data_IF_681644271415
#
_entry.id   IF_681644271415
#
_cell.length_a   1.000
_cell.length_b   1.000
_cell.length_c   1.000
_cell.angle_alpha   90.00
_cell.angle_beta   90.00
_cell.angle_gamma   90.00
#
_symmetry.space_group_name_H-M   'P 1'
#
loop_
_entity.id
_entity.type
_entity.pdbx_description
1 polymer ?
#
# COMPACT_ATOMS: atom_id res chain seq x y z
N UNK A 1 4.87 -4.43 44.01
CA UNK A 1 5.02 -4.70 42.94
C UNK A 1 3.87 -4.44 42.01
N UNK A 2 3.98 -2.60 41.76
CA UNK A 2 2.99 -1.65 41.02
C UNK A 2 3.51 -1.33 40.16
N UNK A 3 5.23 -1.10 39.40
CA UNK A 3 5.47 -0.62 38.82
C UNK A 3 5.05 -1.42 37.22
N UNK A 4 5.56 -2.78 37.29
CA UNK A 4 5.16 -3.89 35.80
C UNK A 4 3.54 -3.88 35.60
N UNK A 5 2.75 -3.32 36.08
CA UNK A 5 1.51 -3.37 35.13
C UNK A 5 1.09 -1.82 34.78
N UNK A 6 1.23 -0.58 34.68
CA UNK A 6 1.61 0.70 34.73
C UNK A 6 2.57 0.74 33.26
N UNK A 7 3.60 -0.02 33.15
CA UNK A 7 4.56 0.10 32.48
C UNK A 7 3.94 -0.40 30.90
N UNK A 8 3.33 -1.93 31.15
CA UNK A 8 2.91 -2.54 30.14
C UNK A 8 1.30 -1.82 29.43
N UNK A 9 0.73 -1.03 30.49
CA UNK A 9 -0.59 -0.15 29.65
C UNK A 9 0.20 0.84 28.92
N UNK A 10 1.05 1.79 29.58
CA UNK A 10 2.00 2.57 28.41
C UNK A 10 2.17 1.90 27.52
N UNK A 11 2.93 0.91 27.19
CA UNK A 11 3.61 -0.09 25.72
C UNK A 11 2.45 -0.01 25.07
N UNK A 12 1.19 -0.68 25.08
CA UNK A 12 0.06 -1.01 24.84
C UNK A 12 -0.66 0.83 23.96
N UNK A 13 -0.58 1.32 24.59
CA UNK A 13 -1.31 2.87 24.37
C UNK A 13 -0.56 3.25 23.10
N UNK A 14 0.95 3.02 23.49
CA UNK A 14 2.05 3.36 22.05
C UNK A 14 1.94 2.63 20.97
N UNK A 15 1.79 1.74 20.96
CA UNK A 15 1.24 0.52 20.12
C UNK A 15 0.02 0.88 19.22
N UNK A 16 -0.93 1.13 20.34
CA UNK A 16 -2.14 1.21 19.54
C UNK A 16 -2.12 2.37 18.28
N UNK A 17 -1.85 3.75 19.39
CA UNK A 17 -1.55 5.14 18.22
C UNK A 17 -0.48 5.03 17.00
N UNK A 18 0.49 4.05 17.04
CA UNK A 18 1.42 3.50 16.09
C UNK A 18 0.64 3.41 15.20
N UNK A 19 -0.30 1.66 15.59
CA UNK A 19 -1.53 1.10 14.43
C UNK A 19 -2.32 1.97 14.15
N UNK A 20 -2.90 3.21 14.94
CA UNK A 20 -3.99 3.53 14.32
C UNK A 20 -2.75 4.96 13.09
N UNK A 21 -1.65 4.97 13.38
CA UNK A 21 -1.41 6.21 12.03
C UNK A 21 -1.03 5.26 10.92
N UNK A 22 -0.63 3.59 11.10
CA UNK A 22 -0.67 2.74 9.90
C UNK A 22 -1.83 2.95 8.78
N UNK A 23 -3.42 2.58 10.00
CA UNK A 23 -4.35 2.50 9.73
C UNK A 23 -4.94 3.66 8.36
N UNK A 24 -4.43 5.07 9.00
CA UNK A 24 -4.88 6.26 8.14
C UNK A 24 -3.44 6.62 6.81
N UNK A 25 -2.42 6.00 7.12
CA UNK A 25 -1.67 6.12 5.82
C UNK A 25 -1.70 4.38 5.18
N UNK A 26 -2.14 3.60 5.20
CA UNK A 26 -2.62 2.62 4.19
C UNK A 26 -4.17 2.93 3.75
N UNK A 27 -4.65 3.76 4.40
CA UNK A 27 -5.84 4.43 3.69
C UNK A 27 -5.50 4.94 2.45
N UNK A 28 -4.88 5.76 2.49
CA UNK A 28 -4.25 7.05 1.39
C UNK A 28 -3.77 6.59 0.96
N UNK A 29 -2.85 5.27 0.99
CA UNK A 29 -2.28 4.50 0.25
C UNK A 29 -3.47 3.67 -1.42
N UNK A 30 -4.64 3.53 -0.58
CA UNK A 30 -5.24 3.08 -1.28
C UNK A 30 -6.62 3.75 -1.96
N UNK A 31 -6.39 5.11 -1.58
CA UNK A 31 -6.82 6.26 -2.39
C UNK A 31 -5.94 6.71 -3.37
N UNK A 32 -4.66 6.91 -3.11
CA UNK A 32 -4.14 7.31 -4.30
C UNK A 32 -4.11 5.83 -5.37
N UNK A 33 -4.02 4.37 -5.20
CA UNK A 33 -3.72 3.56 -6.48
C UNK A 33 -5.51 3.87 -7.00
N UNK A 34 -6.46 4.14 -6.19
CA UNK A 34 -8.07 4.40 -6.56
C UNK A 34 -7.88 5.51 -7.88
N UNK A 35 -7.32 6.30 -7.62
CA UNK A 35 -6.96 7.56 -8.38
C UNK A 35 -5.91 7.61 -9.40
N UNK A 36 -5.06 6.38 -9.35
CA UNK A 36 -4.43 6.31 -10.29
C UNK A 36 -4.32 5.40 -11.66
N UNK A 37 -5.38 4.26 -10.78
CA UNK A 37 -6.60 3.56 -12.19
C UNK A 37 -7.38 4.66 -12.71
N UNK A 38 -8.02 5.60 -12.14
CA UNK A 38 -9.34 6.00 -12.58
C UNK A 38 -8.28 7.36 -14.13
N UNK A 39 -7.41 7.83 -13.72
CA UNK A 39 -6.74 8.56 -14.50
C UNK A 39 -6.03 7.75 -15.56
N UNK A 40 -5.60 6.05 -15.79
CA UNK A 40 -5.27 5.64 -16.14
C UNK A 40 -6.44 5.37 -17.59
N UNK A 41 -7.51 4.69 -16.67
CA UNK A 41 -8.74 4.66 -17.92
C UNK A 41 -9.46 5.78 -18.39
N UNK A 42 -9.28 6.87 -17.39
CA UNK A 42 -9.88 8.17 -18.75
C UNK A 42 -8.50 8.18 -19.82
N UNK A 43 -7.32 8.45 -19.26
CA UNK A 43 -6.34 8.47 -20.30
C UNK A 43 -6.23 7.52 -21.67
N UNK A 44 -6.82 6.26 -21.47
CA UNK A 44 -7.13 4.76 -22.02
C UNK A 44 -8.55 5.26 -23.04
N UNK A 45 -9.58 6.05 -22.45
CA UNK A 45 -10.61 6.51 -22.89
C UNK A 45 -10.78 7.84 -24.15
N UNK A 46 -9.79 8.19 -24.01
CA UNK A 46 -9.45 9.77 -24.25
C UNK A 46 -9.99 10.81 -23.35
N UNK A 47 -10.62 10.54 -22.54
CA UNK A 47 -11.50 11.56 -22.02
C UNK A 47 -10.25 12.53 -20.69
N UNK A 48 -8.56 11.81 -20.79
CA UNK A 48 -8.12 12.73 -19.91
C UNK A 48 -7.11 12.75 -21.05
N UNK A 49 -6.29 13.84 -21.11
CA UNK A 49 -5.28 14.07 -22.00
C UNK A 49 -3.83 13.61 -21.76
N UNK A 50 -2.97 13.67 -22.33
CA UNK A 50 -1.38 13.39 -21.63
C UNK A 50 -1.18 13.78 -20.94
N UNK A 51 -1.14 15.00 -21.20
CA UNK A 51 -0.01 16.28 -20.04
C UNK A 51 -0.86 16.09 -18.71
N UNK A 52 -2.62 15.83 -18.74
CA UNK A 52 -3.07 15.67 -17.52
C UNK A 52 -2.67 14.43 -16.74
N UNK A 53 -2.62 13.35 -17.83
CA UNK A 53 -2.26 12.12 -16.87
C UNK A 53 -1.33 11.93 -16.77
N UNK A 54 -0.01 12.69 -17.13
CA UNK A 54 1.30 12.50 -16.51
C UNK A 54 1.37 13.66 -15.63
N UNK A 55 0.20 14.82 -15.07
CA UNK A 55 0.95 15.51 -14.12
C UNK A 55 0.46 14.76 -13.07
N UNK A 56 -1.20 13.79 -13.18
CA UNK A 56 -1.80 12.89 -11.84
C UNK A 56 -0.37 11.98 -11.81
N UNK A 57 -0.22 11.20 -12.85
CA UNK A 57 1.01 10.26 -12.30
C UNK A 57 2.14 11.11 -11.29
N UNK A 58 2.23 12.56 -11.59
CA UNK A 58 3.71 13.00 -10.56
C UNK A 58 2.79 13.22 -9.23
N UNK A 59 1.82 13.43 -9.04
CA UNK A 59 0.88 13.72 -7.94
C UNK A 59 0.69 12.66 -7.26
N UNK A 60 0.55 11.35 -7.53
CA UNK A 60 0.15 9.96 -7.21
C UNK A 60 1.34 9.21 -6.85
N UNK A 61 2.47 9.64 -7.27
CA UNK A 61 4.25 9.18 -6.99
C UNK A 61 4.47 10.25 -6.04
N UNK A 62 4.22 11.02 -5.67
CA UNK A 62 4.90 11.66 -4.70
C UNK A 62 3.73 11.41 -3.46
N UNK A 63 2.33 10.97 -4.06
CA UNK A 63 1.63 10.45 -2.58
C UNK A 63 2.61 9.14 -1.88
N UNK A 64 2.56 8.49 -2.92
CA UNK A 64 3.32 7.21 -2.88
C UNK A 64 4.35 6.93 -1.95
N UNK A 65 5.22 7.91 -2.58
CA UNK A 65 6.17 8.43 -1.78
C UNK A 65 6.13 8.40 0.12
N UNK A 66 5.50 9.57 0.16
CA UNK A 66 4.96 10.22 1.60
C UNK A 66 4.69 8.82 2.38
N UNK A 67 3.62 8.47 1.46
CA UNK A 67 3.06 7.68 2.73
C UNK A 67 3.61 6.23 2.38
N UNK A 68 4.71 6.19 2.10
CA UNK A 68 5.10 4.86 2.12
C UNK A 68 6.41 5.16 2.89
N UNK A 69 6.98 6.99 3.21
CA UNK A 69 7.68 7.25 4.14
C UNK A 69 7.10 7.13 5.63
N UNK A 70 5.93 7.47 5.85
CA UNK A 70 5.26 7.53 7.11
C UNK A 70 5.46 6.49 7.55
N UNK A 71 4.78 5.12 6.55
CA UNK A 71 4.74 3.55 7.15
C UNK A 71 6.36 3.14 7.41
N UNK A 72 7.12 3.75 6.79
CA UNK A 72 8.60 3.00 7.08
C UNK A 72 8.84 3.94 8.73
N UNK A 73 8.75 4.87 8.98
CA UNK A 73 8.85 5.64 9.93
C UNK A 73 7.76 4.96 11.31
N UNK A 74 6.74 4.94 11.65
CA UNK A 74 5.98 4.43 12.32
C UNK A 74 6.21 2.78 12.30
N UNK A 75 6.85 1.67 11.22
CA UNK A 75 8.07 0.17 11.31
C UNK A 75 8.73 0.76 12.23
N UNK A 76 9.37 1.29 12.33
CA UNK A 76 10.86 1.67 13.04
C UNK A 76 10.75 2.29 14.64
N UNK A 77 9.80 2.86 14.56
CA UNK A 77 8.73 3.31 16.00
C UNK A 77 7.99 2.12 16.85
N UNK A 78 7.94 0.93 16.01
CA UNK A 78 7.06 -0.20 16.76
C UNK A 78 8.27 -1.09 17.22
N UNK A 79 7.98 -1.18 18.72
CA UNK A 79 8.88 -2.22 19.55
C UNK A 79 8.69 -3.56 19.37
N UNK A 80 7.24 -4.19 18.59
CA UNK A 80 6.67 -5.77 18.91
C UNK A 80 7.53 -5.75 17.55
N UNK A 81 8.14 -7.17 17.78
CA UNK A 81 9.35 -6.97 16.41
C UNK A 81 8.35 -7.78 15.45
N UNK A 82 7.48 -8.72 15.44
CA UNK A 82 6.36 -9.30 15.10
C UNK A 82 5.27 -8.77 14.11
N UNK A 83 4.88 -7.37 14.97
CA UNK A 83 3.84 -6.14 13.87
C UNK A 83 5.17 -5.94 13.19
N UNK A 84 6.33 -4.89 13.69
CA UNK A 84 7.40 -4.53 12.87
C UNK A 84 7.48 -5.36 11.53
N UNK A 85 7.49 -6.53 11.60
CA UNK A 85 7.84 -7.55 10.58
C UNK A 85 6.70 -7.41 9.67
N UNK A 86 5.44 -7.91 9.82
CA UNK A 86 4.62 -7.59 9.01
C UNK A 86 4.10 -6.60 8.33
N UNK A 87 4.22 -5.26 9.14
CA UNK A 87 4.26 -4.13 8.40
C UNK A 87 5.48 -4.01 7.20
N UNK A 88 6.57 -4.35 7.60
CA UNK A 88 7.59 -4.70 6.57
C UNK A 88 7.53 -5.20 4.88
N UNK A 89 6.27 -6.89 5.21
CA UNK A 89 6.28 -7.77 4.67
C UNK A 89 4.82 -6.77 3.78
N UNK A 90 4.01 -6.02 4.39
CA UNK A 90 2.90 -5.23 3.51
C UNK A 90 3.68 -4.44 2.55
N UNK A 91 4.88 -3.58 3.26
CA UNK A 91 5.69 -2.39 2.49
C UNK A 91 6.14 -2.94 1.42
N UNK A 92 7.38 -4.11 1.16
CA UNK A 92 7.63 -5.40 0.38
C UNK A 92 6.62 -5.77 -0.83
N UNK A 93 5.81 -5.97 -0.54
CA UNK A 93 4.29 -6.26 -1.35
C UNK A 93 3.50 -5.35 -1.49
N UNK A 94 3.46 -3.96 -1.06
CA UNK A 94 2.99 -2.72 -1.99
C UNK A 94 3.90 -2.37 -2.70
N UNK A 95 5.54 -2.19 -2.77
CA UNK A 95 6.49 -2.02 -3.59
C UNK A 95 6.10 -3.45 -4.78
N UNK A 96 6.60 -4.10 -4.67
CA UNK A 96 6.00 -5.36 -5.59
C UNK A 96 4.84 -4.82 -6.58
N UNK A 97 3.66 -4.50 -5.95
CA UNK A 97 2.25 -4.18 -6.04
C UNK A 97 2.17 -2.98 -7.41
N UNK A 98 2.94 -2.13 -6.93
CA UNK A 98 3.25 -0.83 -7.61
C UNK A 98 4.07 -1.08 -8.69
N UNK A 99 5.22 -1.45 -8.72
CA UNK A 99 6.24 -1.96 -10.17
C UNK A 99 5.17 -3.26 -10.97
N UNK A 100 4.21 -3.87 -10.69
CA UNK A 100 3.34 -4.22 -11.91
C UNK A 100 2.34 -3.77 -11.87
N UNK A 101 1.89 -2.60 -11.32
CA UNK A 101 1.16 -2.21 -11.98
C UNK A 101 1.18 -1.06 -12.58
N UNK A 102 2.64 -0.27 -12.90
CA UNK A 102 2.63 0.89 -13.20
C UNK A 102 3.29 0.13 -14.57
N UNK A 103 4.06 -1.68 -14.28
CA UNK A 103 4.58 -2.36 -16.22
C UNK A 103 3.32 -2.82 -16.71
N UNK A 104 1.75 -3.13 -15.88
CA UNK A 104 1.03 -3.37 -17.00
C UNK A 104 0.14 -1.81 -17.31
N UNK A 105 0.51 -1.01 -17.14
CA UNK A 105 0.12 0.52 -17.84
C UNK A 105 0.73 0.86 -18.97
N UNK A 106 2.07 1.07 -18.71
CA UNK A 106 2.82 1.20 -19.79
C UNK A 106 2.95 0.41 -21.09
N UNK A 107 2.48 -1.11 -20.36
CA UNK A 107 2.38 -2.27 -21.80
C UNK A 107 1.21 -1.85 -22.27
N UNK A 108 0.39 -1.87 -21.60
CA UNK A 108 -1.48 -1.14 -22.09
C UNK A 108 -1.37 0.12 -23.14
N UNK A 109 -0.56 1.21 -23.08
CA UNK A 109 -0.43 2.18 -23.83
C UNK A 109 0.51 2.12 -24.91
N UNK A 110 1.53 1.17 -24.74
CA UNK A 110 2.64 0.36 -25.91
C UNK A 110 1.49 0.29 -27.09
N UNK A 111 0.48 -1.16 -26.27
CA UNK A 111 -0.29 -1.40 -27.53
C UNK A 111 -1.25 -0.63 -27.74
N UNK A 112 -1.70 0.04 -27.29
CA UNK A 112 -2.78 0.73 -27.79
C UNK A 112 -1.87 2.46 -29.07
N UNK A 113 -0.79 2.19 -28.71
CA UNK A 113 -0.10 3.44 -29.48
C UNK A 113 1.00 2.87 -30.86
N UNK A 114 1.00 1.29 -30.81
CA UNK A 114 1.88 0.73 -31.82
C UNK A 114 1.29 -0.43 -31.95
N UNK A 115 1.81 -1.12 -33.11
CA UNK A 115 1.26 -2.70 -33.88
C UNK A 115 1.75 -4.16 -32.90
N UNK A 116 2.11 -3.89 -31.77
CA UNK A 116 2.90 -4.82 -30.97
C UNK A 116 2.01 -5.47 -29.95
N UNK A 117 2.17 -7.16 -30.29
CA UNK A 117 0.85 -7.50 -29.76
C UNK A 117 1.96 -7.90 -27.62
N UNK A 118 1.20 -7.26 -27.07
CA UNK A 118 1.45 -7.62 -25.53
C UNK A 118 0.63 -8.13 -24.80
N UNK A 119 -0.16 -8.83 -24.94
CA UNK A 119 -1.17 -9.27 -24.43
C UNK A 119 -0.76 -10.42 -23.73
N UNK A 120 0.05 -11.33 -24.02
CA UNK A 120 0.11 -12.62 -23.08
C UNK A 120 0.95 -12.10 -21.92
N UNK A 121 2.05 -11.14 -21.82
CA UNK A 121 2.89 -10.38 -20.99
C UNK A 121 1.90 -9.34 -20.06
N UNK A 122 1.24 -8.60 -20.35
CA UNK A 122 -0.05 -8.17 -19.76
C UNK A 122 -0.59 -9.56 -18.78
N UNK A 123 -1.01 -10.40 -19.49
CA UNK A 123 -1.94 -11.47 -18.69
C UNK A 123 -0.94 -12.16 -17.66
N UNK A 124 0.41 -12.34 -17.64
CA UNK A 124 0.68 -13.20 -16.98
C UNK A 124 1.06 -11.74 -15.69
N UNK A 125 1.84 -10.40 -15.75
CA UNK A 125 1.43 -9.27 -15.14
C UNK A 125 0.32 -9.21 -13.99
N UNK A 126 -0.44 -9.37 -14.96
CA UNK A 126 -2.04 -9.66 -13.76
C UNK A 126 -2.27 -10.28 -13.09
N UNK A 127 -1.95 -11.61 -13.83
CA UNK A 127 -2.02 -12.80 -12.71
C UNK A 127 -0.72 -12.64 -11.21
N UNK A 128 -0.01 -12.33 -11.78
CA UNK A 128 1.37 -12.01 -11.12
C UNK A 128 0.48 -11.48 -9.93
N UNK A 129 0.08 -9.80 -10.07
CA UNK A 129 -0.32 -9.01 -9.70
C UNK A 129 -1.72 -9.33 -8.22
N UNK A 130 -2.20 -10.25 -8.91
CA UNK A 130 -3.36 -10.70 -8.06
C UNK A 130 -2.58 -11.76 -7.03
N UNK A 131 -1.82 -12.63 -7.23
CA UNK A 131 -0.88 -13.35 -6.19
C UNK A 131 -0.41 -12.42 -5.15
N UNK A 132 0.01 -11.19 -5.65
CA UNK A 132 0.56 -10.29 -5.10
C UNK A 132 -0.02 -9.78 -4.28
N UNK A 133 -1.84 -8.85 -4.18
CA UNK A 133 -2.87 -8.29 -4.14
C UNK A 133 -3.43 -9.80 -2.49
N UNK A 134 -3.52 -11.07 -3.11
CA UNK A 134 -3.57 -11.89 -1.89
C UNK A 134 -2.66 -11.66 -0.88
N UNK A 135 -1.62 -11.73 -1.15
CA UNK A 135 -0.68 -11.63 -0.02
C UNK A 135 -0.76 -10.39 1.01
N UNK A 136 -0.45 -9.71 0.03
CA UNK A 136 -1.10 -7.99 0.63
C UNK A 136 -2.10 -8.31 1.77
N UNK A 137 -3.46 -9.12 1.15
CA UNK A 137 -4.53 -8.45 1.71
C UNK A 137 -4.28 -9.96 3.17
N UNK A 138 -4.01 -10.99 3.27
CA UNK A 138 -4.05 -11.90 4.27
C UNK A 138 -2.85 -11.38 5.15
N UNK A 139 -1.36 -10.33 4.90
CA UNK A 139 -0.79 -9.89 6.10
C UNK A 139 -1.75 -8.26 6.23
N UNK A 140 -2.17 -7.59 5.83
CA UNK A 140 -3.08 -6.75 6.18
C UNK A 140 -4.30 -7.11 6.91
N UNK A 141 -4.83 -8.72 6.73
CA UNK A 141 -5.97 -8.93 8.08
C UNK A 141 -5.18 -9.27 9.19
N UNK A 142 -4.11 -10.04 9.36
CA UNK A 142 -3.20 -10.68 10.17
C UNK A 142 -2.73 -9.58 11.09
N UNK A 143 -2.36 -8.42 10.23
CA UNK A 143 -2.08 -7.35 11.15
C UNK A 143 -3.25 -6.46 11.74
N UNK A 144 -4.12 -6.15 10.92
CA UNK A 144 -5.73 -5.55 11.88
C UNK A 144 -6.43 -6.29 12.94
N UNK A 145 -5.86 -7.74 12.98
CA UNK A 145 -6.31 -9.10 14.24
C UNK A 145 -5.30 -8.86 15.45
N UNK A 146 -4.01 -8.38 14.95
CA UNK A 146 -3.29 -8.17 16.40
C UNK A 146 -3.85 -6.61 16.92
N UNK A 147 -3.82 -5.26 15.80
CA UNK A 147 -4.13 -4.10 16.53
C UNK A 147 -5.75 -4.22 17.38
N UNK A 148 -6.76 -4.82 16.63
CA UNK A 148 -7.49 -5.44 17.50
C UNK A 148 -7.43 -6.02 19.10
N UNK A 149 -6.85 -7.26 18.91
CA UNK A 149 -5.59 -7.44 20.30
C UNK A 149 -5.43 -6.68 21.21
N UNK A 150 -4.44 -5.43 20.85
CA UNK A 150 -3.71 -4.22 21.26
C UNK A 150 -5.20 -3.48 21.94
N UNK A 151 -5.93 -2.89 21.09
CA UNK A 151 -7.10 -2.00 21.10
C UNK A 151 -7.85 -2.90 22.37
N UNK A 152 -8.17 -3.82 22.76
CA UNK A 152 -8.78 -4.03 23.61
C UNK A 152 -8.28 -4.45 25.10
N UNK A 153 -6.90 -4.52 25.15
CA UNK A 153 -6.07 -3.99 26.12
C UNK A 153 -5.81 -2.76 26.65
N UNK A 154 -6.39 -1.59 26.18
CA UNK A 154 -5.99 -0.54 26.27
C UNK A 154 -7.14 0.20 26.87
N UNK A 155 -8.81 -0.60 26.31
CA UNK A 155 -9.73 -0.01 26.45
C UNK A 155 -10.30 -0.60 28.50
#
# INVERSE_FOLDING_TARGET
MTGSSSEVLTKNEVLADQLQKLLKAQSTRMELYNEFDIAFKDYLSGKCPADQYHSICKIVTEGFQDVSQEIQTAEKEISDSVIAGMIRALQDGEKEKLEKTVKIQILTIQAKESDKDFDETIKELKDSLATVNEKNQEVWDELREEMHGVASLVC
#
